data_IF_769516580377
#
_entry.id   IF_769516580377
#
_cell.length_a   1.000
_cell.length_b   1.000
_cell.length_c   1.000
_cell.angle_alpha   90.00
_cell.angle_beta   90.00
_cell.angle_gamma   90.00
#
_symmetry.space_group_name_H-M   'P 1'
#
loop_
_entity.id
_entity.type
_entity.pdbx_description
1 polymer ?
#
# COMPACT_ATOMS: atom_id res chain seq x y z
N UNK A 1 49.71 38.11 30.61
CA UNK A 1 50.18 37.16 29.84
C UNK A 1 49.70 36.15 30.00
N UNK A 2 48.88 35.65 29.97
CA UNK A 2 48.58 33.77 29.80
C UNK A 2 47.59 33.14 29.11
N UNK A 3 48.15 32.95 28.04
CA UNK A 3 47.34 32.72 26.76
C UNK A 3 46.51 31.58 27.21
N UNK A 4 45.27 31.70 26.84
CA UNK A 4 44.29 30.18 26.98
C UNK A 4 43.90 29.95 25.68
N UNK A 5 44.35 28.71 25.25
CA UNK A 5 44.01 28.45 23.85
C UNK A 5 42.50 27.78 24.12
N UNK A 6 41.50 28.30 23.81
CA UNK A 6 40.07 27.68 24.21
C UNK A 6 40.17 26.31 22.93
N UNK A 7 40.37 25.33 23.40
CA UNK A 7 40.03 23.90 21.98
C UNK A 7 38.32 23.79 21.38
N UNK A 8 38.30 23.69 19.90
CA UNK A 8 37.74 23.45 19.52
C UNK A 8 36.42 22.12 19.34
N UNK A 9 35.73 22.02 19.89
CA UNK A 9 34.97 21.06 20.17
C UNK A 9 34.87 20.31 18.32
N UNK A 10 35.43 19.78 17.97
CA UNK A 10 35.66 18.71 16.86
C UNK A 10 36.41 17.40 17.04
N UNK A 11 35.47 16.65 17.49
CA UNK A 11 35.87 14.97 17.51
C UNK A 11 35.11 14.22 18.95
N UNK A 12 33.99 14.54 18.70
CA UNK A 12 32.77 13.40 19.29
C UNK A 12 31.58 12.86 18.23
N UNK A 13 31.66 12.08 16.93
CA UNK A 13 30.75 10.81 16.67
C UNK A 13 31.62 10.17 15.51
N UNK A 14 32.34 9.75 15.67
CA UNK A 14 32.38 8.65 14.25
C UNK A 14 32.80 7.12 15.49
N UNK A 15 31.93 6.60 15.61
CA UNK A 15 32.42 5.02 15.61
C UNK A 15 31.17 4.43 16.11
N UNK A 16 30.18 4.42 15.60
CA UNK A 16 29.03 3.21 15.63
C UNK A 16 28.94 2.48 13.98
N UNK A 17 30.03 1.69 13.43
CA UNK A 17 29.52 1.05 12.50
C UNK A 17 28.18 0.58 12.26
N UNK A 18 27.06 1.47 11.80
CA UNK A 18 25.77 1.12 11.44
C UNK A 18 25.39 -0.42 10.90
N UNK A 19 25.98 -1.57 11.75
CA UNK A 19 25.27 -2.84 11.52
C UNK A 19 24.10 -3.30 10.56
N UNK A 20 24.76 -3.83 9.35
CA UNK A 20 23.04 -3.87 8.48
C UNK A 20 22.19 -4.47 9.01
N UNK A 21 21.49 -3.10 9.11
CA UNK A 21 20.06 -3.81 9.92
C UNK A 21 18.93 -4.66 8.87
N UNK A 22 18.98 -6.34 8.94
CA UNK A 22 18.14 -7.22 8.37
C UNK A 22 17.08 -7.00 8.91
N UNK A 23 15.74 -6.57 7.91
CA UNK A 23 14.62 -6.73 8.22
C UNK A 23 13.93 -7.69 7.51
N UNK A 24 12.64 -8.72 8.06
CA UNK A 24 12.02 -9.26 7.23
C UNK A 24 10.58 -8.87 6.75
N UNK A 25 9.77 -8.92 5.29
CA UNK A 25 9.00 -8.27 5.14
C UNK A 25 8.17 -9.30 4.48
N UNK A 26 6.62 -9.66 5.26
CA UNK A 26 5.87 -10.65 4.92
C UNK A 26 4.46 -10.17 4.24
N UNK A 27 4.05 -10.77 2.97
CA UNK A 27 2.82 -10.35 2.20
C UNK A 27 2.11 -11.75 2.13
N UNK A 28 0.81 -11.54 1.77
CA UNK A 28 -0.23 -12.43 1.55
C UNK A 28 0.53 -12.86 0.10
N UNK A 29 0.16 -12.44 -0.56
CA UNK A 29 0.66 -12.47 -2.02
C UNK A 29 1.77 -11.56 -2.62
N UNK A 30 2.55 -11.83 -3.04
CA UNK A 30 4.08 -11.12 -3.52
C UNK A 30 4.57 -11.79 -4.35
N UNK A 31 4.99 -10.99 -5.81
CA UNK A 31 4.75 -9.86 -6.08
C UNK A 31 3.05 -9.87 -6.46
N UNK A 32 2.23 -8.83 -7.09
CA UNK A 32 1.19 -9.02 -7.57
C UNK A 32 1.33 -7.34 -7.90
N UNK A 33 0.76 -6.85 -9.00
CA UNK A 33 0.25 -5.99 -10.06
C UNK A 33 -0.08 -4.43 -9.04
N UNK A 34 -1.08 -4.86 -8.16
CA UNK A 34 -1.42 -4.13 -7.11
C UNK A 34 -0.46 -3.74 -6.34
N UNK A 35 0.70 -4.14 -6.27
CA UNK A 35 1.41 -4.17 -5.03
C UNK A 35 2.32 -3.36 -5.13
N UNK A 36 2.95 -2.51 -6.40
CA UNK A 36 3.86 -1.50 -6.61
C UNK A 36 4.38 -0.53 -5.32
N UNK A 37 3.79 -0.18 -4.50
CA UNK A 37 3.97 0.33 -3.50
C UNK A 37 5.16 -0.27 -2.43
N UNK A 38 4.68 -1.75 -2.43
CA UNK A 38 5.84 -2.48 -1.78
C UNK A 38 7.18 -2.92 -2.03
N UNK A 39 6.96 -3.15 -3.55
CA UNK A 39 8.10 -2.67 -3.83
C UNK A 39 9.06 -1.53 -4.14
N UNK A 40 8.60 -0.40 -4.35
CA UNK A 40 9.12 0.83 -4.01
C UNK A 40 9.63 1.25 -2.37
N UNK A 41 9.17 0.95 -1.51
CA UNK A 41 8.82 0.94 -0.38
C UNK A 41 10.09 0.17 0.12
N UNK A 42 10.22 -1.17 -0.24
CA UNK A 42 11.53 -2.28 -0.48
C UNK A 42 12.73 -1.65 -0.38
N UNK A 43 12.75 -1.31 -2.25
CA UNK A 43 13.92 -0.88 -2.87
C UNK A 43 14.53 0.67 -2.37
N UNK A 44 13.63 1.70 -1.69
CA UNK A 44 13.71 2.78 -0.96
C UNK A 44 14.40 2.24 -0.24
N UNK A 45 14.14 1.47 1.20
CA UNK A 45 14.73 1.35 2.49
C UNK A 45 16.33 0.71 2.33
N UNK A 46 16.46 -0.30 0.82
CA UNK A 46 17.70 -0.84 0.57
C UNK A 46 18.58 0.22 0.38
N UNK A 47 18.14 1.39 -0.32
CA UNK A 47 19.06 2.42 -0.84
C UNK A 47 19.59 3.01 0.16
N UNK A 48 18.80 3.06 1.75
CA UNK A 48 19.03 3.48 3.08
C UNK A 48 19.96 2.85 3.44
N UNK A 49 20.52 1.45 3.13
CA UNK A 49 21.44 0.39 3.51
C UNK A 49 20.95 -0.46 4.74
N UNK A 50 19.30 -0.54 4.41
CA UNK A 50 18.54 -1.71 5.19
C UNK A 50 18.35 -2.84 4.21
N UNK A 51 18.56 -4.16 4.77
CA UNK A 51 18.73 -5.29 4.14
C UNK A 51 17.05 -5.75 4.09
N UNK A 52 16.69 -5.91 3.01
CA UNK A 52 15.53 -6.70 3.24
C UNK A 52 14.65 -7.91 2.22
N UNK A 53 14.64 -9.11 3.59
CA UNK A 53 14.27 -10.43 2.99
C UNK A 53 12.91 -10.76 3.01
N UNK A 54 12.70 -10.79 1.10
CA UNK A 54 11.27 -10.78 1.24
C UNK A 54 10.74 -12.03 1.24
N UNK A 55 9.51 -12.42 1.94
CA UNK A 55 8.92 -13.54 2.50
C UNK A 55 7.43 -13.39 1.84
N UNK A 56 6.71 -14.56 1.58
CA UNK A 56 5.31 -14.24 1.04
C UNK A 56 4.73 -15.81 1.27
N UNK A 57 3.44 -15.66 1.82
CA UNK A 57 2.77 -16.90 1.59
C UNK A 57 2.34 -17.74 0.55
N UNK A 58 1.98 -16.89 -0.75
CA UNK A 58 1.85 -17.04 -1.97
C UNK A 58 2.30 -16.17 -2.86
N UNK A 59 1.88 -16.48 -4.62
CA UNK A 59 2.17 -15.83 -5.23
C UNK A 59 3.29 -15.82 -6.08
N UNK A 60 3.56 -17.57 -5.72
CA UNK A 60 4.93 -17.82 -6.85
C UNK A 60 4.29 -17.93 -8.17
N UNK A 61 3.24 -18.04 -8.32
CA UNK A 61 2.34 -18.53 -9.90
C UNK A 61 1.51 -17.29 -9.83
N UNK A 62 2.08 -15.94 -9.65
CA UNK A 62 1.55 -15.04 -9.86
C UNK A 62 1.83 -14.48 -11.10
N UNK A 63 0.50 -13.58 -11.97
CA UNK A 63 0.51 -13.24 -13.63
C UNK A 63 1.08 -11.86 -13.28
N UNK A 64 2.26 -11.22 -13.41
CA UNK A 64 2.71 -10.19 -13.28
C UNK A 64 3.51 -9.56 -14.70
N UNK A 65 3.08 -8.92 -15.18
CA UNK A 65 3.36 -7.67 -16.35
C UNK A 65 4.80 -7.33 -16.36
N UNK A 66 5.10 -6.51 -15.47
CA UNK A 66 6.20 -5.89 -14.88
C UNK A 66 7.28 -6.65 -14.66
N UNK A 67 8.69 -6.56 -15.56
CA UNK A 67 9.63 -7.14 -15.43
C UNK A 67 10.41 -7.01 -14.05
N UNK A 68 10.00 -5.84 -13.14
CA UNK A 68 10.61 -5.68 -11.95
C UNK A 68 9.93 -6.29 -10.96
N UNK A 69 8.57 -6.41 -11.20
CA UNK A 69 7.96 -7.33 -10.02
C UNK A 69 8.17 -9.22 -10.69
N UNK A 70 8.55 -9.44 -11.84
CA UNK A 70 9.36 -10.61 -11.88
C UNK A 70 10.61 -11.05 -10.97
N UNK A 71 11.39 -10.01 -11.40
CA UNK A 71 12.66 -10.08 -10.45
C UNK A 71 12.19 -10.17 -9.00
N UNK A 72 11.38 -9.10 -8.48
CA UNK A 72 11.26 -9.50 -7.05
C UNK A 72 10.69 -10.79 -6.36
N UNK A 73 9.66 -11.25 -7.76
CA UNK A 73 9.37 -12.87 -7.43
C UNK A 73 10.11 -14.26 -7.56
N UNK A 74 11.43 -13.66 -8.04
CA UNK A 74 12.91 -14.55 -7.38
C UNK A 74 13.37 -14.45 -6.87
N UNK A 75 12.92 -13.26 -5.69
CA UNK A 75 13.55 -12.70 -4.59
C UNK A 75 13.14 -13.14 -3.46
N UNK A 76 11.59 -13.37 -3.89
CA UNK A 76 10.91 -14.25 -2.66
C UNK A 76 10.75 -14.96 -2.32
N UNK A 77 10.86 -15.82 -1.01
CA UNK A 77 10.37 -16.74 -0.50
C UNK A 77 9.51 -17.40 -0.46
N UNK A 78 8.66 -18.14 -0.99
CA UNK A 78 7.22 -18.59 -0.35
C UNK A 78 6.72 -19.57 0.35
N UNK A 79 5.80 -19.41 1.36
CA UNK A 79 5.66 -20.15 2.35
C UNK A 79 4.95 -21.92 2.35
N UNK A 80 4.41 -21.17 1.25
CA UNK A 80 3.18 -22.40 0.71
C UNK A 80 3.66 -23.06 -0.33
N UNK A 81 4.81 -22.09 -1.17
CA UNK A 81 5.07 -23.33 -2.33
C UNK A 81 5.66 -24.80 -2.40
N UNK A 82 6.26 -25.20 -1.25
CA UNK A 82 6.71 -26.65 -0.66
C UNK A 82 5.55 -27.40 -0.76
N UNK A 83 4.46 -27.12 -0.50
CA UNK A 83 3.32 -27.44 -0.24
C UNK A 83 3.21 -28.19 1.58
N UNK A 84 2.39 -29.57 1.51
CA UNK A 84 2.16 -29.37 3.09
C UNK A 84 2.88 -30.00 3.93
N UNK A 85 4.02 -31.40 3.65
CA UNK A 85 4.85 -31.40 4.11
C UNK A 85 6.16 -30.79 4.97
N UNK A 86 6.79 -30.03 3.95
CA UNK A 86 7.60 -29.10 4.77
C UNK A 86 6.99 -28.62 6.16
N UNK A 87 5.35 -28.02 6.01
CA UNK A 87 4.83 -27.29 7.03
C UNK A 87 4.52 -28.34 7.61
N UNK A 88 4.43 -29.39 7.74
CA UNK A 88 4.23 -30.36 8.74
C UNK A 88 5.10 -30.56 9.45
N UNK A 89 6.51 -30.89 9.16
CA UNK A 89 7.97 -30.91 9.86
C UNK A 89 7.98 -29.68 10.46
N UNK A 90 7.72 -28.90 9.96
CA UNK A 90 7.87 -27.32 10.91
C UNK A 90 7.36 -27.67 11.62
N UNK A 91 5.86 -27.44 12.21
CA UNK A 91 5.37 -27.61 13.05
C UNK A 91 6.05 -28.45 14.09
N UNK A 92 6.42 -29.89 13.96
CA UNK A 92 7.07 -30.82 14.76
C UNK A 92 7.90 -30.59 15.42
N UNK A 93 9.64 -29.68 14.38
CA UNK A 93 10.26 -29.00 14.69
C UNK A 93 10.44 -28.43 15.65
N UNK A 94 9.55 -27.12 15.62
CA UNK A 94 8.96 -26.07 16.44
C UNK A 94 8.57 -26.72 17.78
N UNK A 95 7.57 -27.12 18.12
CA UNK A 95 6.59 -27.81 18.76
C UNK A 95 7.40 -29.29 19.52
N UNK A 96 8.30 -29.30 19.34
CA UNK A 96 9.41 -30.43 19.86
C UNK A 96 10.50 -29.51 20.70
N UNK A 97 10.87 -28.55 19.82
CA UNK A 97 11.99 -27.27 20.18
C UNK A 97 11.70 -26.69 21.47
N UNK A 98 10.43 -26.11 21.43
CA UNK A 98 9.66 -24.76 22.03
C UNK A 98 8.10 -24.74 22.39
N UNK A 99 8.22 -25.81 23.52
CA UNK A 99 6.51 -26.71 23.77
C UNK A 99 6.02 -25.24 24.35
N UNK A 100 6.55 -24.79 25.38
CA UNK A 100 5.83 -23.94 25.72
C UNK A 100 5.38 -22.80 24.68
N UNK A 101 6.17 -21.94 24.07
CA UNK A 101 5.93 -20.35 23.02
C UNK A 101 4.89 -21.85 22.24
N UNK A 102 4.74 -22.68 21.67
CA UNK A 102 3.94 -23.68 20.45
C UNK A 102 2.69 -23.13 21.48
N UNK A 103 2.55 -23.50 22.62
CA UNK A 103 1.45 -23.78 23.47
C UNK A 103 0.57 -22.18 23.73
N UNK A 104 1.45 -21.40 23.62
CA UNK A 104 1.09 -20.05 23.55
C UNK A 104 0.78 -20.07 22.30
N UNK A 105 1.08 -19.84 21.29
CA UNK A 105 0.92 -19.58 19.86
C UNK A 105 -0.25 -20.69 19.41
N UNK A 106 -0.93 -21.42 20.19
CA UNK A 106 -1.81 -22.58 19.98
C UNK A 106 -3.03 -21.96 20.30
N UNK A 107 -2.86 -21.58 21.63
CA UNK A 107 -3.58 -20.74 22.67
C UNK A 107 -4.37 -19.61 21.81
N UNK A 108 -3.35 -18.46 21.36
CA UNK A 108 -4.03 -17.32 20.44
C UNK A 108 -4.36 -17.78 19.32
N UNK A 109 -4.15 -19.06 18.25
CA UNK A 109 -4.38 -19.72 17.16
C UNK A 109 -6.05 -20.05 17.18
N UNK A 110 -6.71 -20.75 18.81
CA UNK A 110 -7.85 -20.65 18.83
C UNK A 110 -8.43 -19.61 19.68
N UNK A 111 -7.99 -18.48 20.29
CA UNK A 111 -8.63 -17.75 20.42
C UNK A 111 -8.78 -16.87 19.21
N UNK A 112 -8.52 -16.71 18.27
CA UNK A 112 -8.60 -15.36 16.83
C UNK A 112 -9.49 -16.57 16.16
N UNK A 113 -9.54 -17.80 16.21
CA UNK A 113 -10.66 -18.25 15.03
C UNK A 113 -12.02 -18.40 16.15
N UNK A 114 -11.91 -18.63 17.13
CA UNK A 114 -13.17 -18.17 17.64
C UNK A 114 -14.04 -17.32 17.37
N UNK A 115 -13.11 -15.99 16.73
CA UNK A 115 -13.71 -14.54 16.60
C UNK A 115 -13.63 -14.06 14.74
N UNK A 116 -13.40 -15.34 14.50
CA UNK A 116 -13.10 -14.48 12.87
C UNK A 116 -14.52 -15.73 11.98
N UNK A 117 -14.54 -15.25 10.84
CA UNK A 117 -15.44 -15.33 9.59
C UNK A 117 -14.36 -16.70 9.03
N UNK A 118 -13.49 -16.73 9.28
CA UNK A 118 -12.31 -17.72 8.77
C UNK A 118 -12.79 -18.97 9.53
N UNK A 119 -12.75 -20.59 9.13
CA UNK A 119 -12.61 -21.43 9.61
C UNK A 119 -11.55 -21.87 10.50
N UNK A 120 -11.36 -22.43 11.69
CA UNK A 120 -10.56 -22.93 12.29
C UNK A 120 -8.85 -23.40 11.62
N UNK A 121 -9.86 -24.42 10.74
CA UNK A 121 -8.33 -25.50 9.85
C UNK A 121 -7.97 -23.46 9.17
N UNK A 122 -8.20 -22.54 8.79
CA UNK A 122 -7.20 -21.44 8.13
C UNK A 122 -6.34 -21.03 9.06
N UNK A 123 -6.71 -20.67 10.59
CA UNK A 123 -5.84 -20.33 11.29
C UNK A 123 -5.04 -21.51 11.94
N UNK A 124 -5.12 -22.68 12.01
CA UNK A 124 -4.11 -23.90 11.97
C UNK A 124 -3.05 -23.92 10.66
N UNK A 125 -3.27 -23.35 9.77
CA UNK A 125 -2.33 -23.48 8.42
C UNK A 125 -1.75 -21.81 8.87
N UNK A 126 -2.17 -20.89 9.05
CA UNK A 126 -1.72 -19.54 9.63
C UNK A 126 -0.02 -19.95 10.86
N UNK A 127 -0.85 -20.87 11.54
CA UNK A 127 0.28 -21.08 13.23
C UNK A 127 1.52 -22.16 12.10
N UNK A 128 1.24 -23.31 11.17
CA UNK A 128 2.41 -23.86 10.26
C UNK A 128 2.95 -22.92 9.59
N UNK A 129 2.48 -22.11 9.04
CA UNK A 129 3.26 -21.23 7.92
C UNK A 129 3.89 -20.43 9.45
N UNK A 130 3.65 -19.74 10.72
CA UNK A 130 4.54 -19.11 11.27
C UNK A 130 5.45 -20.23 11.88
N UNK A 131 5.32 -21.37 11.91
CA UNK A 131 6.64 -22.31 12.38
C UNK A 131 7.68 -22.37 11.03
N UNK A 132 6.62 -22.40 9.98
CA UNK A 132 7.97 -22.54 9.15
C UNK A 132 8.69 -21.25 9.05
N UNK A 133 8.13 -19.92 9.10
CA UNK A 133 8.82 -18.42 8.84
C UNK A 133 10.01 -19.09 10.40
N UNK A 134 9.60 -19.41 11.65
CA UNK A 134 10.28 -19.27 12.34
C UNK A 134 11.51 -19.87 12.29
N UNK A 135 11.69 -20.83 11.38
CA UNK A 135 12.78 -21.70 11.63
C UNK A 135 13.56 -20.79 10.38
N UNK A 136 13.08 -20.35 9.39
CA UNK A 136 13.73 -19.64 8.22
C UNK A 136 14.18 -18.19 8.93
N UNK A 137 13.84 -17.67 9.21
CA UNK A 137 14.26 -16.40 9.85
C UNK A 137 15.39 -16.63 11.50
N UNK A 138 15.54 -18.03 11.83
CA UNK A 138 16.66 -17.78 12.54
C UNK A 138 17.76 -18.21 11.82
N UNK A 139 17.52 -18.70 10.91
CA UNK A 139 19.05 -18.75 9.57
C UNK A 139 19.66 -17.40 9.30
N UNK A 140 18.85 -16.40 9.02
CA UNK A 140 18.84 -15.19 8.73
C UNK A 140 19.14 -13.86 9.27
N UNK A 141 19.33 -13.94 10.73
CA UNK A 141 19.67 -13.20 11.59
C UNK A 141 18.65 -11.64 11.60
N UNK A 142 17.41 -12.02 11.49
CA UNK A 142 16.56 -10.76 11.49
C UNK A 142 16.25 -10.25 12.56
N UNK A 143 16.13 -9.26 12.95
CA UNK A 143 16.55 -7.74 13.65
C UNK A 143 14.69 -7.48 13.66
N UNK A 144 13.93 -7.62 12.76
CA UNK A 144 12.23 -6.96 13.00
C UNK A 144 11.74 -7.77 11.46
N UNK A 145 10.84 -7.88 12.21
CA UNK A 145 9.40 -8.46 11.08
C UNK A 145 8.34 -7.61 10.36
N UNK A 146 8.27 -7.07 9.37
CA UNK A 146 7.35 -5.89 8.60
C UNK A 146 6.31 -7.07 8.12
N UNK A 147 4.79 -6.86 8.36
CA UNK A 147 3.75 -7.61 7.68
C UNK A 147 2.97 -6.03 6.70
N UNK A 148 2.56 -6.47 5.84
CA UNK A 148 1.77 -5.67 4.87
C UNK A 148 0.58 -6.37 4.98
N UNK A 149 -0.82 -5.57 5.53
CA UNK A 149 -1.82 -5.46 5.50
C UNK A 149 -2.18 -6.23 7.03
N UNK A 150 -3.24 -5.90 7.59
CA UNK A 150 -4.02 -6.24 9.16
C UNK A 150 -4.38 -8.03 9.11
N UNK A 151 -4.29 -8.05 8.20
CA UNK A 151 -5.08 -9.40 7.53
C UNK A 151 -4.30 -10.68 7.92
N UNK A 152 -4.36 -11.87 7.47
CA UNK A 152 -3.87 -12.81 7.65
C UNK A 152 -1.95 -12.80 7.95
N UNK A 153 -1.58 -12.12 7.05
CA UNK A 153 0.08 -11.94 7.06
C UNK A 153 0.60 -11.25 8.61
N UNK A 154 -0.67 -10.11 8.96
CA UNK A 154 -0.18 -10.19 10.57
C UNK A 154 -0.55 -11.21 11.43
N UNK A 155 -1.39 -11.66 11.42
CA UNK A 155 -1.20 -13.60 11.99
C UNK A 155 -0.84 -13.94 12.00
N UNK A 156 0.07 -14.37 11.11
CA UNK A 156 1.00 -15.22 10.93
C UNK A 156 2.46 -14.50 11.95
N UNK A 157 2.81 -12.92 11.44
CA UNK A 157 3.32 -12.59 11.98
C UNK A 157 3.14 -12.07 13.99
N UNK A 158 2.15 -11.97 14.06
CA UNK A 158 1.87 -12.49 15.46
C UNK A 158 2.24 -13.43 16.18
N UNK A 159 1.75 -14.46 15.26
CA UNK A 159 2.11 -15.98 15.82
C UNK A 159 3.40 -16.97 16.12
N UNK A 160 4.22 -16.21 15.07
CA UNK A 160 5.31 -15.96 14.36
C UNK A 160 6.40 -15.67 15.65
N UNK A 161 5.74 -14.76 15.98
CA UNK A 161 6.44 -13.73 17.20
C UNK A 161 6.05 -14.18 18.85
N UNK A 162 5.23 -14.90 19.16
CA UNK A 162 4.80 -16.01 19.84
C UNK A 162 5.53 -17.11 20.22
N UNK A 163 6.07 -17.74 19.07
CA UNK A 163 6.89 -18.38 18.69
C UNK A 163 8.27 -18.40 18.96
N UNK A 164 8.67 -16.84 19.91
CA UNK A 164 9.81 -16.48 19.90
C UNK A 164 10.82 -16.24 18.34
N UNK A 165 10.05 -15.60 17.61
CA UNK A 165 10.49 -14.84 16.83
C UNK A 165 11.07 -13.34 17.25
N UNK A 166 11.51 -12.80 15.67
CA UNK A 166 11.42 -11.25 15.70
C UNK A 166 10.36 -10.35 16.90
N UNK A 167 10.70 -9.12 16.90
CA UNK A 167 9.53 -8.27 16.83
C UNK A 167 9.32 -8.22 16.20
N UNK A 168 7.75 -7.64 15.82
CA UNK A 168 6.79 -7.58 14.43
C UNK A 168 6.23 -6.04 14.47
N UNK A 169 6.35 -5.12 13.46
CA UNK A 169 5.27 -4.15 12.68
C UNK A 169 4.05 -4.82 11.38
N UNK A 170 3.14 -4.11 11.52
CA UNK A 170 2.74 -4.46 10.13
C UNK A 170 2.02 -2.98 9.59
N UNK A 171 1.65 -2.32 8.00
CA UNK A 171 1.14 -1.76 7.32
C UNK A 171 -0.88 -1.93 7.29
N UNK A 172 -1.82 -1.12 7.49
CA UNK A 172 -2.65 -1.04 7.32
C UNK A 172 -3.24 -0.37 5.66
N UNK A 173 -3.18 -0.79 4.51
CA UNK A 173 -3.54 -0.15 4.01
C UNK A 173 -5.11 0.32 3.27
N UNK A 174 -5.99 -0.85 3.80
CA UNK A 174 -7.36 -0.18 3.56
C UNK A 174 -8.35 0.23 4.23
N UNK A 175 -9.50 0.95 4.15
CA UNK A 175 -10.51 0.79 5.11
C UNK A 175 -10.99 -0.31 5.61
N UNK A 176 -11.16 -1.04 4.10
CA UNK A 176 -11.50 -2.62 4.05
C UNK A 176 -11.51 -3.48 5.47
N UNK A 177 -9.94 -3.83 5.76
CA UNK A 177 -9.34 -4.06 7.08
C UNK A 177 -10.06 -3.25 8.03
N UNK A 178 -10.70 -2.69 8.13
CA UNK A 178 -11.46 -2.26 9.36
C UNK A 178 -12.73 -2.00 9.59
N UNK A 179 -13.60 -2.94 8.20
CA UNK A 179 -14.60 -3.26 8.37
C UNK A 179 -15.00 -4.61 9.33
N UNK A 180 -14.02 -5.21 9.06
CA UNK A 180 -14.32 -6.52 10.39
C UNK A 180 -12.78 -6.43 11.19
N UNK A 181 -12.73 -5.45 11.67
CA UNK A 181 -11.15 -5.35 12.72
C UNK A 181 -11.46 -6.07 13.81
N UNK A 182 -12.63 -6.96 14.40
CA UNK A 182 -12.68 -7.66 15.77
C UNK A 182 -12.15 -8.51 15.21
N UNK A 183 -12.97 -9.14 13.80
CA UNK A 183 -12.76 -10.60 13.63
C UNK A 183 -12.04 -10.82 12.77
N UNK A 184 -10.81 -9.54 12.49
CA UNK A 184 -9.10 -9.56 12.33
C UNK A 184 -8.60 -9.55 13.37
N UNK A 185 -9.09 -9.80 14.00
CA UNK A 185 -8.39 -9.18 15.74
C UNK A 185 -7.46 -8.53 15.84
N UNK A 186 -7.56 -6.94 15.19
CA UNK A 186 -6.75 -5.98 15.31
C UNK A 186 -6.04 -5.54 16.47
N UNK A 187 -7.48 -5.11 17.31
CA UNK A 187 -6.49 -4.97 18.83
C UNK A 187 -5.46 -5.65 19.03
N UNK A 188 -5.72 -7.33 19.35
CA UNK A 188 -4.94 -8.09 19.96
C UNK A 188 -3.51 -7.97 18.74
N UNK A 189 -3.37 -7.60 17.91
CA UNK A 189 -2.23 -7.58 16.60
C UNK A 189 -1.45 -6.69 16.96
N UNK A 190 -2.32 -5.37 17.20
CA UNK A 190 -1.75 -4.15 17.64
C UNK A 190 -1.13 -4.09 19.21
N UNK A 191 -1.74 -4.58 19.80
CA UNK A 191 -1.02 -4.57 21.25
C UNK A 191 0.35 -4.85 21.54
N UNK A 192 0.61 -6.51 20.72
CA UNK A 192 1.96 -7.17 20.77
C UNK A 192 2.64 -6.75 19.90
N UNK A 193 2.11 -5.71 18.55
CA UNK A 193 3.27 -5.03 17.90
C UNK A 193 4.10 -3.92 18.09
N UNK A 194 5.54 -3.75 17.85
CA UNK A 194 6.13 -2.72 18.32
C UNK A 194 5.57 -1.01 18.01
N UNK A 195 4.82 -1.48 16.70
CA UNK A 195 4.35 0.51 16.06
C UNK A 195 3.65 -0.99 14.50
N UNK A 196 2.89 0.46 14.21
CA UNK A 196 1.91 0.12 13.34
C UNK A 196 1.78 1.17 12.37
N UNK A 197 1.77 0.85 11.29
CA UNK A 197 1.55 2.15 9.83
C UNK A 197 0.36 2.11 9.46
N UNK A 198 0.11 3.38 9.12
CA UNK A 198 -1.30 3.36 8.59
C UNK A 198 -0.73 4.49 7.53
N UNK A 199 -1.54 3.63 6.24
CA UNK A 199 -0.63 4.70 5.11
C UNK A 199 -1.59 6.07 4.45
N UNK A 200 -2.15 6.52 5.29
CA UNK A 200 -2.81 8.14 6.20
C UNK A 200 -3.37 8.68 7.39
N UNK A 201 -3.91 9.77 7.90
CA UNK A 201 -4.34 10.25 8.90
C UNK A 201 -5.80 10.09 9.18
N UNK A 202 -6.55 9.70 7.94
CA UNK A 202 -7.87 9.22 8.11
C UNK A 202 -7.53 7.53 8.70
N UNK A 203 -6.92 6.84 7.88
CA UNK A 203 -6.71 5.21 8.76
C UNK A 203 -6.42 5.28 9.68
N UNK A 204 -5.61 6.53 10.31
CA UNK A 204 -5.19 6.61 11.49
C UNK A 204 -5.90 6.47 12.36
N UNK A 205 -6.50 7.61 12.22
CA UNK A 205 -8.22 8.13 13.07
C UNK A 205 -8.86 6.76 13.24
N UNK A 206 -9.40 6.26 12.05
CA UNK A 206 -10.31 4.82 12.15
C UNK A 206 -9.84 3.71 12.85
N UNK A 207 -8.19 3.36 12.97
CA UNK A 207 -7.67 2.32 13.82
C UNK A 207 -7.63 3.17 15.32
N UNK A 208 -7.86 4.01 15.37
CA UNK A 208 -8.07 4.97 16.59
C UNK A 208 -9.38 4.56 17.34
N UNK A 209 -10.34 4.40 16.37
CA UNK A 209 -11.71 3.62 16.58
C UNK A 209 -11.36 2.27 17.41
N UNK A 210 -10.83 0.91 16.99
CA UNK A 210 -11.05 0.31 17.35
C UNK A 210 -9.89 -0.54 18.38
N UNK A 211 -8.90 0.84 19.01
CA UNK A 211 -8.25 0.03 19.91
C UNK A 211 -8.20 1.42 20.93
N UNK A 212 -7.97 0.31 22.16
CA UNK A 212 -7.87 1.38 23.87
C UNK A 212 -6.71 1.79 23.10
N UNK A 213 -7.20 3.25 23.59
CA UNK A 213 -6.23 4.63 23.72
C UNK A 213 -4.64 4.39 24.27
N UNK A 214 -4.49 3.66 25.33
CA UNK A 214 -3.42 3.16 25.60
C UNK A 214 -2.17 2.03 24.50
N UNK A 215 -3.20 2.44 23.39
CA UNK A 215 -2.18 1.91 21.87
C UNK A 215 -1.98 2.80 21.14
N UNK A 216 -2.81 3.89 21.53
CA UNK A 216 -3.13 5.38 20.09
C UNK A 216 -1.07 5.28 19.43
N UNK A 217 -0.44 5.41 20.73
CA UNK A 217 1.04 5.85 21.08
C UNK A 217 1.89 4.93 19.65
N UNK A 218 1.09 3.64 19.44
CA UNK A 218 2.35 2.86 18.67
C UNK A 218 1.66 3.30 16.85
N UNK A 219 0.70 3.91 16.42
CA UNK A 219 0.16 4.16 15.57
C UNK A 219 1.05 5.55 14.80
N UNK A 220 1.31 5.57 13.54
CA UNK A 220 2.23 5.78 13.06
C UNK A 220 2.12 6.58 11.51
N UNK A 221 2.09 7.19 10.65
CA UNK A 221 1.24 7.56 9.51
C UNK A 221 2.63 7.65 8.82
N UNK A 222 3.04 6.82 7.63
CA UNK A 222 4.16 6.98 6.92
C UNK A 222 2.92 6.24 5.42
N UNK A 223 2.93 7.11 4.63
CA UNK A 223 2.65 7.37 3.04
C UNK A 223 3.07 6.26 2.49
N UNK A 224 2.43 6.09 1.56
CA UNK A 224 2.77 5.00 0.07
C UNK A 224 4.23 5.95 -0.39
N UNK A 225 4.56 5.53 -1.39
CA UNK A 225 5.79 6.42 -1.76
C UNK A 225 5.61 6.27 -3.32
N UNK A 226 6.07 7.63 -4.32
CA UNK A 226 6.52 7.03 -5.92
C UNK A 226 8.08 7.44 -5.71
N UNK A 227 8.39 6.84 -6.65
CA UNK A 227 10.16 7.22 -7.28
C UNK A 227 10.16 8.67 -7.66
N UNK A 228 11.87 9.35 -8.16
CA UNK A 228 11.71 10.31 -8.48
C UNK A 228 11.64 10.09 -10.24
N UNK A 229 11.87 9.18 -11.01
CA UNK A 229 11.02 8.75 -12.40
C UNK A 229 9.48 9.53 -12.19
N UNK A 230 8.48 9.84 -11.34
CA UNK A 230 7.37 10.61 -11.23
C UNK A 230 7.73 11.99 -11.41
N UNK A 231 8.34 12.70 -10.48
CA UNK A 231 8.62 14.20 -10.40
C UNK A 231 9.46 14.97 -11.16
N UNK A 232 10.31 14.04 -12.04
CA UNK A 232 11.75 14.17 -12.73
C UNK A 232 10.98 14.85 -14.49
N UNK A 233 10.25 13.96 -14.45
CA UNK A 233 9.56 13.91 -16.13
C UNK A 233 8.91 15.72 -16.18
N UNK A 234 9.59 16.47 -16.94
CA UNK A 234 8.53 18.05 -17.25
C UNK A 234 7.39 17.61 -17.27
N UNK A 235 6.11 18.08 -16.78
CA UNK A 235 4.67 18.01 -17.22
C UNK A 235 4.57 18.57 -18.90
N UNK A 236 3.82 16.94 -19.41
CA UNK A 236 3.73 17.19 -20.97
C UNK A 236 2.61 18.17 -20.90
N UNK A 237 2.53 19.36 -22.36
CA UNK A 237 1.20 19.62 -22.22
C UNK A 237 0.04 18.65 -22.57
N UNK A 238 -1.33 19.75 -22.51
CA UNK A 238 -2.58 19.21 -22.66
C UNK A 238 -2.63 18.65 -23.06
N UNK A 239 -3.45 17.47 -23.67
CA UNK A 239 -3.67 16.92 -25.06
C UNK A 239 -4.29 17.92 -25.79
N UNK A 240 -4.73 18.05 -27.02
CA UNK A 240 -5.76 18.48 -27.38
C UNK A 240 -6.58 18.08 -28.10
N UNK A 241 -7.26 16.96 -27.78
CA UNK A 241 -8.25 15.99 -28.25
C UNK A 241 -8.60 15.50 -26.61
N UNK A 242 -9.46 16.23 -26.01
CA UNK A 242 -9.73 15.69 -24.03
C UNK A 242 -9.70 14.44 -24.34
N UNK A 243 -8.91 13.90 -22.94
CA UNK A 243 -9.25 12.75 -22.23
C UNK A 243 -9.36 12.52 -20.80
N UNK A 244 -10.25 11.38 -20.73
CA UNK A 244 -10.24 11.36 -19.15
C UNK A 244 -9.88 9.46 -19.09
N UNK A 245 -8.60 9.49 -17.83
CA UNK A 245 -8.34 8.31 -17.36
C UNK A 245 -8.86 7.60 -16.26
N UNK A 246 -9.24 6.26 -16.25
CA UNK A 246 -9.35 6.04 -14.94
C UNK A 246 -8.42 4.88 -14.65
N UNK A 247 -7.58 4.43 -13.63
CA UNK A 247 -6.45 3.63 -13.68
C UNK A 247 -7.09 2.92 -12.43
N UNK A 248 -7.14 1.52 -12.06
CA UNK A 248 -7.21 0.77 -11.30
C UNK A 248 -7.85 -0.95 -11.31
N UNK A 249 -7.98 -1.87 -10.60
CA UNK A 249 -8.92 -3.27 -10.58
C UNK A 249 -10.70 -2.81 -10.98
N UNK A 250 -10.70 -3.45 -12.05
CA UNK A 250 -12.11 -3.38 -12.22
C UNK A 250 -13.30 -4.07 -11.46
N UNK A 251 -13.42 -3.15 -10.02
CA UNK A 251 -14.04 -4.09 -9.01
C UNK A 251 -15.16 -2.71 -8.29
N UNK A 252 -16.16 -3.59 -7.74
CA UNK A 252 -17.40 -2.70 -7.05
C UNK A 252 -16.92 -1.62 -6.28
N UNK A 253 -15.69 -1.52 -5.68
CA UNK A 253 -15.16 -0.27 -4.67
C UNK A 253 -14.55 0.80 -5.71
N UNK A 254 -14.34 0.47 -6.52
CA UNK A 254 -13.41 1.75 -7.56
C UNK A 254 -14.69 2.42 -8.58
N UNK A 255 -15.92 1.78 -7.94
CA UNK A 255 -17.00 3.26 -9.11
C UNK A 255 -17.02 3.24 -10.78
N UNK A 256 -16.57 1.93 -11.26
CA UNK A 256 -16.27 2.11 -12.92
C UNK A 256 -17.97 2.28 -13.47
N UNK A 257 -18.97 1.70 -12.51
CA UNK A 257 -20.16 1.43 -13.60
C UNK A 257 -20.31 3.08 -12.82
N UNK A 258 -20.40 3.47 -12.08
CA UNK A 258 -21.15 5.30 -11.85
C UNK A 258 -20.23 6.25 -12.76
N UNK A 259 -19.27 5.83 -13.02
CA UNK A 259 -18.09 7.03 -14.01
C UNK A 259 -18.74 6.57 -15.50
N UNK A 260 -19.17 5.56 -15.90
CA UNK A 260 -19.37 5.30 -16.96
C UNK A 260 -21.21 6.25 -17.40
N UNK A 261 -22.32 5.89 -15.82
CA UNK A 261 -23.35 6.61 -15.95
C UNK A 261 -22.89 8.04 -16.03
N UNK A 262 -21.99 8.70 -15.49
CA UNK A 262 -21.82 10.12 -15.41
C UNK A 262 -21.09 10.49 -16.61
N UNK A 263 -20.38 9.82 -17.21
CA UNK A 263 -19.56 9.96 -18.43
C UNK A 263 -21.07 9.64 -19.75
N UNK A 264 -21.77 9.29 -19.55
CA UNK A 264 -23.13 9.15 -20.39
C UNK A 264 -23.88 10.39 -20.75
N UNK A 265 -23.79 10.82 -19.62
CA UNK A 265 -24.65 12.56 -19.38
C UNK A 265 -23.62 13.74 -19.95
N UNK A 266 -22.36 13.45 -20.45
CA UNK A 266 -21.57 14.68 -20.85
C UNK A 266 -21.73 14.65 -22.41
N UNK A 267 -22.83 15.67 -22.55
CA UNK A 267 -22.82 16.12 -23.97
C UNK A 267 -21.75 16.65 -24.38
N UNK A 268 -20.64 15.74 -24.93
CA UNK A 268 -19.36 16.58 -25.50
C UNK A 268 -18.74 15.15 -26.08
N UNK A 269 -18.87 15.05 -27.40
CA UNK A 269 -19.11 14.15 -28.30
C UNK A 269 -17.30 13.42 -28.66
N UNK A 270 -16.34 14.82 -28.07
CA UNK A 270 -15.26 14.56 -28.68
C UNK A 270 -14.19 13.61 -27.75
N UNK A 271 -15.17 13.89 -26.59
CA UNK A 271 -14.71 13.68 -24.78
C UNK A 271 -14.05 11.72 -25.21
N UNK A 272 -13.10 11.32 -24.82
CA UNK A 272 -12.75 10.09 -24.95
C UNK A 272 -12.65 9.32 -23.14
N UNK A 273 -12.99 8.24 -22.85
CA UNK A 273 -12.50 7.56 -21.80
C UNK A 273 -11.84 6.35 -22.02
N UNK A 274 -10.60 6.82 -20.61
CA UNK A 274 -10.12 5.20 -21.04
C UNK A 274 -10.22 4.86 -19.66
N UNK A 275 -10.34 3.50 -19.57
CA UNK A 275 -10.39 2.32 -18.58
C UNK A 275 -9.34 1.38 -18.34
N UNK A 276 -8.03 1.92 -17.49
CA UNK A 276 -6.86 1.13 -17.68
C UNK A 276 -7.19 0.20 -16.50
N UNK A 277 -6.91 -1.30 -16.35
CA UNK A 277 -7.01 -2.08 -15.58
C UNK A 277 -7.91 -3.54 -16.19
N UNK A 278 -7.88 -4.23 -15.24
CA UNK A 278 -9.17 -5.31 -15.49
C UNK A 278 -9.35 -6.17 -13.91
N UNK A 279 -10.59 -6.98 -14.12
CA UNK A 279 -11.01 -7.44 -12.82
C UNK A 279 -12.52 -7.81 -12.79
N UNK A 280 -12.95 -8.41 -11.95
CA UNK A 280 -14.15 -9.44 -11.73
C UNK A 280 -15.24 -8.71 -12.50
N UNK A 281 -15.19 -7.42 -11.85
CA UNK A 281 -16.56 -6.22 -12.99
C UNK A 281 -16.36 -6.22 -14.02
N UNK A 282 -15.01 -6.63 -14.98
CA UNK A 282 -14.67 -6.54 -16.46
C UNK A 282 -16.24 -6.72 -17.15
N UNK A 283 -17.13 -8.12 -17.07
CA UNK A 283 -18.15 -8.07 -18.01
C UNK A 283 -19.25 -7.32 -17.89
N UNK A 284 -19.39 -6.47 -16.48
CA UNK A 284 -20.62 -5.62 -16.23
C UNK A 284 -20.03 -4.26 -16.82
N UNK A 285 -18.75 -4.26 -16.91
CA UNK A 285 -18.57 -2.74 -16.76
C UNK A 285 -18.16 -2.86 -18.78
N UNK A 286 -18.45 -3.83 -19.38
CA UNK A 286 -18.53 -4.00 -20.97
C UNK A 286 -19.91 -4.18 -21.32
N UNK A 287 -20.85 -4.63 -20.86
CA UNK A 287 -22.63 -4.59 -20.98
C UNK A 287 -23.23 -3.30 -20.71
N UNK A 288 -22.31 -2.12 -19.88
CA UNK A 288 -22.63 -1.26 -19.24
C UNK A 288 -22.59 -0.57 -20.33
N UNK A 289 -21.33 -0.39 -20.90
CA UNK A 289 -20.84 0.17 -22.09
C UNK A 289 -21.32 0.29 -23.56
N UNK A 290 -22.12 -1.32 -23.28
CA UNK A 290 -23.04 -1.65 -24.75
C UNK A 290 -24.58 -0.67 -24.16
N UNK A 291 -25.22 -1.06 -22.81
CA UNK A 291 -26.25 -0.29 -22.73
C UNK A 291 -26.13 0.94 -22.86
N UNK A 292 -25.15 2.01 -22.38
CA UNK A 292 -25.41 3.42 -22.87
C UNK A 292 -24.54 3.81 -23.76
N UNK A 293 -24.45 2.88 -24.71
CA UNK A 293 -23.90 3.44 -26.44
C UNK A 293 -23.04 3.77 -26.56
N UNK A 294 -22.00 3.77 -25.41
CA UNK A 294 -20.28 4.25 -25.44
C UNK A 294 -19.42 3.49 -26.03
N UNK A 295 -19.51 2.34 -26.79
CA UNK A 295 -18.44 1.48 -27.63
C UNK A 295 -17.35 2.63 -28.76
N UNK A 296 -17.70 3.41 -29.14
CA UNK A 296 -16.54 4.46 -29.67
C UNK A 296 -15.97 5.20 -28.84
N UNK A 297 -16.44 5.72 -27.32
CA UNK A 297 -15.26 6.29 -26.54
C UNK A 297 -15.19 6.25 -25.46
N UNK A 298 -15.22 4.71 -25.51
CA UNK A 298 -14.86 4.14 -24.15
C UNK A 298 -14.26 3.19 -24.41
N UNK A 299 -12.51 2.97 -23.91
CA UNK A 299 -11.86 1.89 -24.46
C UNK A 299 -11.35 1.37 -22.85
N UNK A 300 -10.88 -0.29 -22.89
CA UNK A 300 -10.65 -0.74 -21.77
C UNK A 300 -9.44 -1.89 -22.39
N UNK A 301 -7.93 -1.44 -21.37
CA UNK A 301 -7.33 -1.32 -21.44
C UNK A 301 -6.38 -2.97 -21.23
N UNK A 302 -7.26 -3.61 -20.28
CA UNK A 302 -6.72 -4.41 -19.73
C UNK A 302 -5.96 -4.03 -18.21
N UNK A 303 -5.17 -5.33 -17.64
CA UNK A 303 -3.38 -4.87 -17.17
C UNK A 303 -2.72 -4.37 -17.81
N UNK A 304 -2.11 -3.06 -17.34
CA UNK A 304 -0.78 -2.45 -17.49
C UNK A 304 0.19 -2.58 -16.34
N UNK A 305 1.51 -2.22 -17.68
CA UNK A 305 2.60 -2.22 -16.64
C UNK A 305 3.09 -0.55 -16.42
N UNK A 306 3.68 -0.12 -15.34
CA UNK A 306 4.37 0.54 -14.93
C UNK A 306 4.57 2.06 -16.09
N UNK A 307 5.31 1.67 -17.15
CA UNK A 307 5.76 2.60 -18.14
C UNK A 307 4.55 2.98 -19.07
N UNK A 308 3.41 2.02 -19.18
CA UNK A 308 1.80 2.27 -19.60
C UNK A 308 1.11 3.28 -19.07
N UNK A 309 1.51 3.23 -17.80
CA UNK A 309 0.57 3.94 -16.83
C UNK A 309 1.23 5.08 -16.32
N UNK A 310 2.36 5.71 -16.35
CA UNK A 310 3.08 6.57 -17.14
C UNK A 310 2.61 7.55 -17.97
N UNK A 311 2.67 6.60 -19.63
CA UNK A 311 2.38 6.83 -20.69
C UNK A 311 0.78 7.34 -20.77
N UNK A 312 -0.40 6.51 -20.39
CA UNK A 312 -1.69 7.22 -20.03
C UNK A 312 -2.01 8.31 -19.75
N UNK A 313 -1.44 8.33 -18.38
CA UNK A 313 -1.21 9.65 -17.30
C UNK A 313 -1.28 10.61 -18.41
N UNK A 314 0.08 10.41 -19.46
CA UNK A 314 0.67 11.74 -20.03
C UNK A 314 -0.64 11.98 -20.89
N UNK A 315 -1.15 11.14 -21.71
CA UNK A 315 -1.70 11.53 -22.41
C UNK A 315 -3.47 11.95 -21.75
N UNK A 316 -3.58 11.93 -20.56
CA UNK A 316 -4.71 12.25 -20.35
C UNK A 316 -5.21 13.68 -19.95
N UNK A 317 -6.20 14.36 -19.87
CA UNK A 317 -6.57 15.72 -19.85
C UNK A 317 -6.76 15.46 -18.18
N UNK A 318 -7.34 15.20 -17.73
CA UNK A 318 -8.07 14.54 -16.07
C UNK A 318 -7.76 13.62 -15.90
N UNK A 319 -7.17 12.42 -14.58
CA UNK A 319 -7.38 11.34 -13.99
C UNK A 319 -9.03 11.68 -13.40
N UNK A 320 -9.71 10.57 -13.77
CA UNK A 320 -11.02 10.03 -13.19
C UNK A 320 -10.99 9.26 -11.96
N UNK A 321 -10.90 9.37 -10.68
CA UNK A 321 -10.76 8.30 -9.67
C UNK A 321 -12.44 7.58 -8.76
N UNK A 322 -13.71 7.71 -9.15
CA UNK A 322 -14.61 7.96 -8.95
C UNK A 322 -14.88 6.70 -7.53
N UNK A 323 -14.12 6.08 -7.05
CA UNK A 323 -13.98 5.42 -5.81
C UNK A 323 -15.13 5.42 -4.85
N UNK A 324 -15.34 4.33 -4.40
CA UNK A 324 -16.43 4.22 -3.37
C UNK A 324 -16.08 3.56 -1.64
N UNK A 325 -14.48 2.95 -1.80
CA UNK A 325 -13.65 2.95 -0.78
C UNK A 325 -12.32 3.07 -0.97
N UNK A 326 -11.32 3.33 -0.04
CA UNK A 326 -10.19 3.54 -0.58
C UNK A 326 -9.16 4.00 0.74
N UNK A 327 -7.99 3.07 1.00
CA UNK A 327 -6.99 4.09 1.67
C UNK A 327 -6.68 5.01 1.33
N UNK A 328 -5.63 5.14 0.41
CA UNK A 328 -5.55 6.02 -0.10
C UNK A 328 -4.91 5.38 -1.94
N UNK A 329 -5.14 5.98 -2.87
CA UNK A 329 -5.37 5.61 -4.14
C UNK A 329 -3.74 5.74 -4.37
N UNK A 330 -3.01 5.21 -5.22
CA UNK A 330 -1.05 5.56 -5.92
C UNK A 330 -1.68 5.48 -6.92
N UNK A 331 -2.67 5.73 -7.38
CA UNK A 331 -2.91 6.43 -8.96
C UNK A 331 -3.28 7.90 -8.78
N UNK A 332 -4.10 8.47 -7.84
CA UNK A 332 -3.86 9.63 -7.41
C UNK A 332 -2.34 10.05 -7.18
N UNK A 333 -1.35 10.15 -6.60
CA UNK A 333 -0.49 10.13 -6.38
C UNK A 333 0.57 10.35 -7.60
N UNK A 334 0.42 8.97 -8.48
CA UNK A 334 0.82 9.16 -9.79
C UNK A 334 0.40 10.77 -10.85
N UNK A 335 -1.10 10.59 -10.44
CA UNK A 335 -1.42 11.02 -11.80
C UNK A 335 -0.78 12.99 -10.67
N UNK A 336 -0.85 13.00 -9.86
CA UNK A 336 -0.73 14.71 -9.68
C UNK A 336 0.84 14.97 -9.59
N UNK A 337 1.46 13.69 -9.25
CA UNK A 337 3.14 13.64 -9.46
C UNK A 337 3.48 14.69 -10.63
N UNK A 338 2.53 13.49 -11.73
CA UNK A 338 2.93 14.25 -13.58
C UNK A 338 2.14 15.22 -13.68
N UNK A 339 1.53 16.09 -13.07
CA UNK A 339 0.93 17.32 -13.55
C UNK A 339 -0.95 16.93 -13.39
N UNK A 340 -1.20 15.68 -13.78
CA UNK A 340 -2.68 15.68 -13.87
C UNK A 340 -3.44 16.49 -13.14
N UNK A 341 -4.92 17.09 -13.31
CA UNK A 341 -5.62 17.46 -12.54
C UNK A 341 -6.38 16.34 -11.71
N UNK A 342 -6.54 16.01 -10.91
CA UNK A 342 -7.77 14.98 -10.79
C UNK A 342 -8.94 15.39 -10.30
N UNK A 343 -10.54 14.61 -10.72
CA UNK A 343 -11.68 14.49 -10.00
C UNK A 343 -11.84 12.83 -9.50
N UNK A 344 -11.87 13.16 -7.92
CA UNK A 344 -11.95 11.69 -7.47
C UNK A 344 -13.44 12.59 -6.16
N UNK A 345 -13.38 11.33 -5.06
CA UNK A 345 -14.36 11.45 -3.79
C UNK A 345 -14.27 11.99 -3.16
N UNK A 346 -14.65 12.00 -1.88
CA UNK A 346 -14.96 12.36 -0.25
C UNK A 346 -14.97 10.95 0.06
N UNK A 347 -13.71 10.33 -0.20
CA UNK A 347 -13.67 8.70 0.77
C UNK A 347 -11.85 8.87 1.25
N UNK A 348 -12.55 8.35 2.35
CA UNK A 348 -11.21 7.55 2.90
C UNK A 348 -9.93 9.03 2.80
N UNK A 349 -8.82 8.25 2.85
CA UNK A 349 -7.48 9.93 2.84
C UNK A 349 -7.59 10.33 1.28
N UNK A 350 -8.62 10.58 0.85
CA UNK A 350 -8.30 11.04 -1.00
C UNK A 350 -8.32 12.57 -0.45
N UNK A 351 -9.15 13.33 0.40
CA UNK A 351 -9.21 14.87 0.59
C UNK A 351 -7.60 14.89 1.57
N UNK A 352 -6.97 14.16 1.54
CA UNK A 352 -5.81 14.39 2.65
C UNK A 352 -4.46 14.93 1.43
N UNK A 353 -5.08 14.60 0.28
CA UNK A 353 -3.94 14.61 -0.77
C UNK A 353 -4.54 15.56 -2.25
N UNK A 354 -6.00 15.39 -2.23
CA UNK A 354 -6.72 15.87 -3.30
C UNK A 354 -7.63 17.47 -2.34
N UNK A 355 -7.13 18.36 -3.16
CA UNK A 355 -7.40 19.87 -2.53
C UNK A 355 -8.68 20.27 -3.36
N UNK A 356 -10.14 20.36 -3.12
CA UNK A 356 -11.10 20.62 -3.84
C UNK A 356 -10.70 22.15 -4.37
N UNK A 357 -10.50 22.28 -5.95
CA UNK A 357 -10.68 23.74 -6.66
C UNK A 357 -8.95 24.31 -6.63
N UNK A 358 -8.15 23.39 -5.67
CA UNK A 358 -6.62 23.64 -6.19
C UNK A 358 -5.81 22.76 -7.24
N UNK A 359 -6.14 21.23 -6.43
CA UNK A 359 -5.42 20.22 -7.15
C UNK A 359 -6.52 19.70 -7.55
N UNK A 360 -7.16 19.64 -8.22
CA UNK A 360 -8.54 18.96 -8.43
C UNK A 360 -9.91 19.03 -8.09
N UNK A 361 -11.10 18.28 -7.93
CA UNK A 361 -12.37 18.39 -7.93
C UNK A 361 -12.32 16.83 -7.02
N UNK A 362 -13.50 17.48 -5.57
CA UNK A 362 -13.73 16.42 -4.91
C UNK A 362 -15.51 16.10 -5.47
N UNK A 363 -16.03 14.95 -5.21
CA UNK A 363 -17.56 14.82 -5.42
C UNK A 363 -17.99 13.96 -3.92
N UNK A 364 -19.33 13.86 -3.80
CA UNK A 364 -19.32 12.67 -3.46
C UNK A 364 -19.99 11.42 -3.93
N UNK A 365 -19.25 10.47 -3.29
CA UNK A 365 -19.06 9.29 -3.37
C UNK A 365 -20.64 8.40 -4.03
N UNK A 366 -20.69 7.86 -4.82
CA UNK A 366 -22.10 7.06 -5.32
C UNK A 366 -23.17 8.35 -6.50
N UNK A 367 -22.44 9.16 -6.44
CA UNK A 367 -23.40 10.55 -7.20
C UNK A 367 -23.22 10.68 -8.32
N UNK A 368 -23.67 10.13 -9.34
CA UNK A 368 -22.90 10.35 -11.03
C UNK A 368 -23.59 11.53 -11.64
N UNK A 369 -24.49 12.43 -10.97
CA UNK A 369 -24.51 14.00 -11.17
C UNK A 369 -23.77 14.77 -11.11
N UNK A 370 -23.36 14.96 -9.79
CA UNK A 370 -22.10 15.20 -8.96
C UNK A 370 -20.79 15.32 -10.08
N UNK A 371 -20.68 13.64 -10.49
CA UNK A 371 -19.39 13.34 -10.59
C UNK A 371 -19.71 13.91 -12.34
N UNK A 372 -20.82 13.81 -12.95
CA UNK A 372 -20.79 14.69 -14.54
C UNK A 372 -20.56 16.26 -14.61
N UNK A 373 -21.14 16.45 -13.59
CA UNK A 373 -20.82 18.29 -13.72
C UNK A 373 -19.67 18.38 -13.18
N UNK A 374 -18.69 17.79 -12.48
CA UNK A 374 -17.30 17.53 -11.89
C UNK A 374 -16.45 17.96 -13.55
N UNK A 375 -17.08 16.58 -14.14
CA UNK A 375 -15.98 16.40 -14.90
C UNK A 375 -16.57 17.64 -16.11
N UNK A 376 -17.40 18.17 -16.60
CA UNK A 376 -17.97 18.86 -17.10
C UNK A 376 -16.92 20.13 -16.99
N UNK A 377 -17.69 20.57 -15.95
CA UNK A 377 -16.72 21.94 -15.54
C UNK A 377 -15.30 21.86 -15.56
N UNK A 378 -14.91 20.63 -15.32
CA UNK A 378 -13.15 20.58 -15.08
C UNK A 378 -12.98 20.56 -16.73
N UNK A 379 -13.64 19.82 -17.84
CA UNK A 379 -13.15 20.21 -19.37
C UNK A 379 -13.51 21.63 -20.05
N UNK A 380 -14.56 22.73 -19.14
CA UNK A 380 -14.44 23.97 -19.34
C UNK A 380 -13.55 24.59 -18.73
N UNK A 381 -12.75 24.02 -18.00
CA UNK A 381 -11.43 25.16 -17.24
C UNK A 381 -10.36 25.50 -18.43
N UNK A 382 -10.12 26.99 -18.32
CA UNK A 382 -9.05 27.02 -19.31
C UNK A 382 -7.55 26.34 -19.13
N UNK A 383 -7.26 25.80 -20.13
CA UNK A 383 -5.68 25.16 -20.28
C UNK A 383 -4.79 25.60 -19.15
N UNK A 384 -4.83 26.78 -19.07
CA UNK A 384 -4.14 27.33 -18.48
C UNK A 384 -3.89 27.11 -16.45
N UNK A 385 -5.18 27.55 -16.44
CA UNK A 385 -5.94 26.70 -15.06
C UNK A 385 -5.37 25.44 -14.39
N UNK A 386 -6.08 24.67 -15.60
CA UNK A 386 -6.29 23.16 -15.27
C UNK A 386 -3.88 22.78 -15.11
N UNK A 387 -3.29 23.70 -16.00
CA UNK A 387 -1.81 23.39 -15.43
C UNK A 387 -1.35 23.55 -14.71
N UNK A 388 -1.96 25.02 -14.07
CA UNK A 388 -1.37 25.30 -12.65
C UNK A 388 -1.74 24.63 -11.39
N UNK A 389 -3.31 23.93 -11.39
CA UNK A 389 -3.20 22.83 -10.69
C UNK A 389 -3.12 21.50 -10.87
N UNK A 390 -2.25 21.49 -12.12
CA UNK A 390 -1.56 20.42 -12.00
C UNK A 390 0.00 20.74 -11.12
N UNK A 391 0.41 21.88 -11.38
CA UNK A 391 1.93 22.23 -10.83
C UNK A 391 1.57 22.04 -9.47
N UNK A 392 0.62 22.40 -8.91
CA UNK A 392 -0.15 22.58 -7.43
C UNK A 392 0.24 21.60 -6.96
N UNK A 393 -0.65 20.57 -7.52
CA UNK A 393 -0.43 18.70 -7.81
C UNK A 393 0.68 18.35 -7.31
N UNK A 394 1.45 18.36 -8.17
CA UNK A 394 2.86 18.05 -8.13
C UNK A 394 3.60 18.34 -7.18
N UNK A 395 3.73 19.44 -6.90
CA UNK A 395 4.58 20.12 -5.53
C UNK A 395 3.51 19.16 -4.43
N UNK A 396 2.48 19.44 -4.17
CA UNK A 396 2.19 18.44 -3.31
C UNK A 396 2.22 17.08 -3.07
N UNK A 397 2.12 16.02 -4.29
CA UNK A 397 2.55 14.84 -4.04
C UNK A 397 4.02 14.52 -4.13
N UNK A 398 4.80 15.44 -3.91
CA UNK A 398 6.47 15.15 -3.87
C UNK A 398 6.54 15.74 -2.42
N UNK A 399 5.75 16.61 -2.42
CA UNK A 399 6.27 16.83 -0.48
C UNK A 399 5.24 15.75 0.34
N UNK A 400 4.57 15.12 0.36
CA UNK A 400 3.59 13.49 1.04
C UNK A 400 3.91 12.43 0.52
N UNK A 401 4.63 12.58 -0.74
CA UNK A 401 4.83 10.91 -0.90
C UNK A 401 5.98 10.53 -2.17
N UNK A 402 7.22 11.17 -1.87
CA UNK A 402 8.36 11.21 -1.78
C UNK A 402 8.55 9.58 -1.38
N UNK A 403 9.18 8.70 -2.25
CA UNK A 403 9.06 7.09 -1.43
C UNK A 403 10.58 7.32 -0.80
N UNK A 404 11.51 8.00 -0.81
CA UNK A 404 12.60 7.95 -0.08
C UNK A 404 12.56 8.72 1.16
N UNK A 405 11.73 9.78 1.53
CA UNK A 405 11.31 10.52 2.59
C UNK A 405 10.47 9.71 3.21
N UNK A 406 9.82 8.86 2.92
CA UNK A 406 8.87 7.75 3.36
C UNK A 406 9.18 6.88 3.98
N UNK A 407 9.90 6.21 3.20
CA UNK A 407 10.96 5.15 3.80
C UNK A 407 11.88 5.40 4.77
N UNK A 408 12.76 6.47 4.65
CA UNK A 408 13.24 7.19 5.73
C UNK A 408 12.58 7.39 6.92
N UNK A 409 11.31 7.58 7.13
CA UNK A 409 10.53 7.37 8.54
C UNK A 409 10.30 6.01 8.96
N UNK A 410 9.77 5.15 8.05
CA UNK A 410 10.10 3.80 8.14
C UNK A 410 11.33 3.19 8.74
N UNK A 411 12.64 3.34 8.41
CA UNK A 411 13.79 3.30 8.22
C UNK A 411 14.18 3.37 9.66
N UNK A 412 13.54 4.72 10.40
CA UNK A 412 13.97 5.17 11.88
C UNK A 412 13.55 4.07 12.94
N UNK A 413 12.15 3.82 12.28
CA UNK A 413 10.95 3.22 13.19
C UNK A 413 12.01 1.16 13.18
N UNK A 414 12.08 0.83 12.21
CA UNK A 414 12.92 -0.20 12.28
C UNK A 414 14.22 -0.20 13.37
N UNK A 415 15.39 0.93 13.01
CA UNK A 415 15.92 0.75 13.85
C UNK A 415 15.98 1.22 15.56
N UNK A 416 14.96 1.59 15.74
CA UNK A 416 14.60 1.89 16.94
C UNK A 416 13.95 0.75 17.61
N UNK A 417 13.27 0.06 16.60
CA UNK A 417 12.83 -1.32 17.39
C UNK A 417 14.15 -1.87 17.30
N UNK A 418 14.91 -2.11 16.78
CA UNK A 418 16.17 -3.47 16.86
C UNK A 418 16.91 -2.42 18.08
N UNK A 419 17.10 -1.32 18.45
CA UNK A 419 17.75 -0.83 19.33
C UNK A 419 17.05 -1.02 20.85
N UNK A 420 15.57 -1.22 20.97
CA UNK A 420 14.67 -1.49 21.93
C UNK A 420 14.94 -3.09 22.40
N UNK A 421 15.58 -3.94 21.68
CA UNK A 421 15.50 -5.39 22.08
C UNK A 421 17.05 -5.37 22.26
N UNK A 422 18.07 -4.52 22.23
CA UNK A 422 19.36 -4.98 22.69
C UNK A 422 19.89 -4.42 23.89
N UNK A 423 18.87 -3.47 24.51
CA UNK A 423 18.67 -3.74 25.85
C UNK A 423 18.30 -4.35 26.66
N UNK A 424 18.77 -4.74 27.83
CA UNK A 424 18.83 -6.52 28.35
C UNK A 424 17.57 -5.69 29.35
#
# INVERSE_FOLDING_TARGET
MTDTRIGSPESVARGASAANLRVAYLVNQYPKVSHTFIRREIQALERQGITVSRFALRGWDAEVIDPADLAERDRTRHVLKGGILPLAGAVAKVFTRRPRAAFAALRATLSMSRRSTRSWAHHLVWLAEACCLRLWMAEGEIAHLHAHFGTNSTAVAHLLHLLGGPSYSFTVHGADELDDARLLSLPRKTAAARFVVTISDYLRGQMMRHLPAADWSRLKVVHCGLEDDFFTAAPTPLPVEPALLCIGRLCAEKGHLLLLEAFARLDRPGVRLVLAGDGEFRPLIEAKIAELGLGDRVTLTGWIGGDEVRRRINEATLVVQPSLMEGLPVVIMEAMAMGRPVISTFVAGIPELVQDGKTGWLVPAGDAGSLARAMAKALDTPAGRLEEMGRTGAARARERHHVDTEAGKLAALFRASAAAQRQP
#
